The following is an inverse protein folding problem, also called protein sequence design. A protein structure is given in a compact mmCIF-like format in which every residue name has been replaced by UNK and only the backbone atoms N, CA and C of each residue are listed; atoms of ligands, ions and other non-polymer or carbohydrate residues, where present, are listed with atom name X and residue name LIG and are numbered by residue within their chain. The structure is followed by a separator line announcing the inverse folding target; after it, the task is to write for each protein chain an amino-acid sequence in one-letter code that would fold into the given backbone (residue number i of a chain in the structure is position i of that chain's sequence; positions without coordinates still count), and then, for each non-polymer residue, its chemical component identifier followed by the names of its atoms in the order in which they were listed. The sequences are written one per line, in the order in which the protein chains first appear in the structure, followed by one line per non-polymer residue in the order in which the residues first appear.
data_IF_458335296773
#
_entry.id   IF_458335296773
#
_cell.length_a   1.000
_cell.length_b   1.000
_cell.length_c   1.000
_cell.angle_alpha   90.00
_cell.angle_beta   90.00
_cell.angle_gamma   90.00
#
_symmetry.space_group_name_H-M   'P 1'
#
loop_
_entity.id
_entity.type
_entity.pdbx_description
1 polymer ?
#
# COMPACT_ATOMS: atom_id res chain seq x y z
N UNK A 1 21.81 41.06 -17.92
CA UNK A 1 22.49 39.65 -18.43
C UNK A 1 22.93 38.82 -17.37
N UNK A 2 23.32 39.34 -16.17
CA UNK A 2 22.82 38.16 -14.96
C UNK A 2 21.77 37.52 -14.26
N UNK A 3 20.76 38.20 -14.73
CA UNK A 3 19.55 37.72 -13.98
C UNK A 3 19.03 36.40 -14.13
N UNK A 4 18.89 36.48 -16.02
CA UNK A 4 18.40 35.32 -17.01
C UNK A 4 19.27 34.00 -16.83
N UNK A 5 20.46 34.05 -16.04
CA UNK A 5 21.24 32.94 -15.89
C UNK A 5 20.59 32.09 -14.40
N UNK A 6 20.36 33.10 -13.37
CA UNK A 6 20.13 32.47 -12.09
C UNK A 6 18.68 31.83 -12.33
N UNK A 7 17.64 32.68 -13.50
CA UNK A 7 16.45 32.39 -13.40
C UNK A 7 16.14 30.81 -14.04
N UNK A 8 17.37 30.45 -14.66
CA UNK A 8 17.39 29.04 -15.55
C UNK A 8 18.01 27.84 -14.34
N UNK A 9 18.71 28.20 -13.40
CA UNK A 9 19.25 27.57 -12.49
C UNK A 9 17.88 27.23 -11.59
N UNK A 10 17.17 28.26 -11.06
CA UNK A 10 16.07 27.87 -10.29
C UNK A 10 15.14 26.82 -11.28
N UNK A 11 14.68 27.64 -12.22
CA UNK A 11 13.67 26.93 -13.08
C UNK A 11 14.33 25.60 -13.36
N UNK A 12 15.62 24.78 -13.41
CA UNK A 12 15.98 23.70 -13.62
C UNK A 12 16.10 23.22 -12.01
N UNK A 13 16.07 23.52 -11.33
CA UNK A 13 15.80 23.06 -9.95
C UNK A 13 14.33 22.82 -9.58
N UNK A 14 13.26 23.96 -9.66
CA UNK A 14 12.18 23.60 -10.04
C UNK A 14 11.85 22.18 -10.73
N UNK A 15 12.02 22.43 -11.49
CA UNK A 15 11.63 21.02 -12.35
C UNK A 15 12.17 19.37 -11.80
N UNK A 16 12.94 19.63 -11.37
CA UNK A 16 13.52 18.56 -10.86
C UNK A 16 12.94 17.81 -9.41
N UNK A 17 12.87 18.95 -8.54
CA UNK A 17 11.64 18.81 -7.33
C UNK A 17 10.60 18.35 -7.63
N UNK A 18 9.71 19.10 -8.72
CA UNK A 18 8.62 18.15 -9.20
C UNK A 18 8.52 17.26 -9.63
N UNK A 19 9.25 16.83 -10.44
CA UNK A 19 9.58 15.09 -10.80
C UNK A 19 9.13 14.41 -9.69
N UNK A 20 10.28 14.75 -8.52
CA UNK A 20 10.17 13.78 -7.39
C UNK A 20 9.50 13.88 -6.81
N UNK A 21 7.99 15.39 -6.50
CA UNK A 21 7.12 15.85 -5.58
C UNK A 21 6.29 14.21 -5.42
N UNK A 22 5.96 13.40 -6.21
CA UNK A 22 5.03 12.65 -5.90
C UNK A 22 5.49 11.09 -5.30
N UNK A 23 6.68 10.51 -5.61
CA UNK A 23 7.14 9.48 -4.96
C UNK A 23 7.73 10.07 -3.22
N UNK A 24 8.39 11.30 -3.42
CA UNK A 24 8.64 11.73 -1.99
C UNK A 24 7.22 11.77 -1.05
N UNK A 25 6.24 12.05 -1.35
CA UNK A 25 5.04 12.16 -0.44
C UNK A 25 4.88 11.04 0.33
N UNK A 26 5.11 9.71 -0.35
CA UNK A 26 4.92 8.37 0.08
C UNK A 26 6.23 7.71 1.01
N UNK A 27 6.85 8.34 0.91
CA UNK A 27 7.97 8.05 1.95
C UNK A 27 8.00 9.11 3.27
N UNK A 28 7.91 10.38 3.05
CA UNK A 28 7.56 11.26 4.24
C UNK A 28 6.70 10.71 4.99
N UNK A 29 5.67 10.57 4.55
CA UNK A 29 4.36 10.43 5.36
C UNK A 29 4.30 8.59 6.44
N UNK A 30 5.24 7.72 5.47
CA UNK A 30 5.88 5.93 5.70
C UNK A 30 6.63 6.82 6.95
N UNK A 31 7.95 7.59 7.03
CA UNK A 31 8.90 7.79 7.79
C UNK A 31 8.11 8.58 9.44
N UNK A 32 7.58 9.23 9.23
CA UNK A 32 6.89 9.84 9.92
C UNK A 32 5.75 9.35 10.87
N UNK A 33 5.37 8.54 10.17
CA UNK A 33 4.00 7.54 10.89
C UNK A 33 5.33 6.69 11.68
N UNK A 34 6.33 5.99 11.05
CA UNK A 34 6.92 4.55 11.95
C UNK A 34 8.16 5.42 13.05
N UNK A 35 8.42 6.75 12.78
CA UNK A 35 9.39 7.21 14.03
C UNK A 35 8.01 7.57 15.36
N UNK A 36 6.62 7.54 14.58
CA UNK A 36 5.77 7.51 16.12
C UNK A 36 4.99 6.07 15.86
N UNK A 37 5.51 5.38 16.50
CA UNK A 37 5.24 4.15 16.43
C UNK A 37 3.85 3.56 15.94
N UNK A 38 3.16 3.79 14.82
CA UNK A 38 1.99 3.15 14.37
C UNK A 38 2.64 2.03 13.74
N UNK A 39 1.60 0.86 14.89
CA UNK A 39 1.56 -0.42 14.50
C UNK A 39 0.33 -0.74 13.40
N UNK A 40 0.16 -1.40 12.82
CA UNK A 40 -0.21 -1.53 12.02
C UNK A 40 -1.33 -2.95 12.24
N UNK A 41 -2.10 -3.24 12.81
CA UNK A 41 -2.76 -4.52 13.76
C UNK A 41 -3.76 -4.91 12.35
N UNK A 42 -3.51 -6.17 12.12
CA UNK A 42 -4.39 -6.40 11.02
C UNK A 42 -5.94 -6.92 12.31
N UNK A 43 -6.85 -7.37 11.53
CA UNK A 43 -8.05 -7.62 12.55
C UNK A 43 -8.18 -8.67 12.83
N UNK A 44 -7.49 -9.90 12.62
CA UNK A 44 -7.38 -11.18 13.17
C UNK A 44 -6.45 -11.29 14.17
N UNK A 45 -5.74 -10.06 14.95
CA UNK A 45 -4.72 -10.57 16.36
C UNK A 45 -5.66 -9.54 17.51
N UNK A 46 -6.96 -9.68 16.94
CA UNK A 46 -7.77 -8.94 18.06
C UNK A 46 -8.17 -10.31 19.06
N UNK A 47 -7.94 -11.08 19.13
CA UNK A 47 -8.57 -12.20 20.29
C UNK A 47 -7.78 -12.48 21.82
N UNK A 48 -8.03 -11.23 22.20
CA UNK A 48 -7.49 -11.48 23.80
C UNK A 48 -5.89 -11.28 24.35
N UNK A 49 -5.21 -10.70 25.34
CA UNK A 49 -6.13 -10.36 26.49
C UNK A 49 -6.60 -9.30 27.20
N UNK A 50 -8.06 -9.47 27.64
CA UNK A 50 -7.97 -8.43 29.01
C UNK A 50 -7.14 -7.67 29.84
N UNK A 51 -6.19 -6.92 29.43
CA UNK A 51 -5.21 -6.37 30.97
C UNK A 51 -5.23 -5.39 30.40
N UNK A 52 -6.12 -4.42 31.47
CA UNK A 52 -6.06 -2.71 32.06
C UNK A 52 -5.17 -1.88 31.14
N UNK A 53 -6.37 -1.61 30.35
CA UNK A 53 -6.08 -0.05 29.39
C UNK A 53 -5.42 1.28 30.57
N UNK A 54 -4.33 1.56 30.67
CA UNK A 54 -3.72 2.48 31.35
C UNK A 54 -4.63 3.40 30.99
N UNK A 55 -4.97 4.39 31.43
CA UNK A 55 -5.21 6.04 31.19
C UNK A 55 -3.99 6.63 30.01
N UNK A 56 -3.01 6.37 30.46
CA UNK A 56 -1.14 6.34 29.48
C UNK A 56 -1.15 6.26 27.99
N UNK A 57 -2.13 4.91 28.10
CA UNK A 57 -1.73 4.40 26.57
C UNK A 57 -3.08 4.84 26.10
N UNK A 58 -4.41 5.16 26.53
CA UNK A 58 -5.59 6.01 25.95
C UNK A 58 -5.42 8.10 25.27
N UNK A 59 -4.05 8.26 26.29
CA UNK A 59 -3.26 9.34 25.66
C UNK A 59 -2.55 9.19 24.91
N UNK A 60 -1.96 8.31 24.50
CA UNK A 60 -1.22 7.87 23.88
C UNK A 60 -1.69 7.40 22.20
N UNK A 61 -2.87 7.18 22.27
CA UNK A 61 -3.37 7.00 21.04
C UNK A 61 -3.76 7.96 20.51
N UNK A 62 -2.79 8.91 19.71
CA UNK A 62 -2.87 9.48 18.74
C UNK A 62 -2.00 8.50 17.58
N UNK A 63 -3.33 7.83 16.85
CA UNK A 63 -3.61 8.07 15.45
C UNK A 63 -2.79 6.46 15.40
N UNK A 64 -3.40 5.45 16.12
CA UNK A 64 -3.60 3.88 14.78
C UNK A 64 -4.64 3.82 14.01
N UNK A 65 -3.69 4.13 12.56
CA UNK A 65 -4.45 4.36 11.56
C UNK A 65 -4.64 2.74 11.08
N UNK A 66 -5.56 2.22 11.37
CA UNK A 66 -6.50 1.03 11.11
C UNK A 66 -6.60 0.93 9.60
N UNK A 67 -5.74 0.59 9.20
CA UNK A 67 -5.88 -0.07 7.84
C UNK A 67 -6.86 -1.28 7.51
N UNK A 68 -7.92 -1.03 7.02
CA UNK A 68 -8.92 -2.38 7.43
C UNK A 68 -8.85 -2.84 5.91
N UNK A 69 -8.77 -4.11 5.86
CA UNK A 69 -8.22 -4.95 4.64
C UNK A 69 -9.75 -4.70 3.86
N UNK A 70 -9.80 -4.36 2.37
CA UNK A 70 -10.96 -4.39 1.71
C UNK A 70 -11.62 -5.45 2.08
N UNK A 71 -11.02 -6.81 1.97
CA UNK A 71 -11.63 -7.97 1.96
C UNK A 71 -10.81 -8.63 3.08
N UNK A 72 -11.44 -9.77 3.87
CA UNK A 72 -10.97 -10.14 5.35
C UNK A 72 -10.49 -12.10 4.26
N UNK A 73 -11.22 -12.30 3.49
CA UNK A 73 -10.80 -13.47 2.66
C UNK A 73 -9.62 -14.25 2.31
N UNK A 74 -9.51 -13.20 1.22
CA UNK A 74 -8.39 -12.96 0.28
C UNK A 74 -7.93 -11.91 -0.31
N UNK A 75 -6.88 -11.08 0.21
CA UNK A 75 -6.71 -10.11 -0.14
C UNK A 75 -5.26 -9.25 0.54
N UNK A 76 -4.76 -8.59 -0.38
CA UNK A 76 -3.21 -8.15 0.08
C UNK A 76 -3.20 -6.43 0.49
N UNK A 77 -2.84 -6.33 1.50
CA UNK A 77 -2.14 -4.97 2.14
C UNK A 77 -0.86 -5.11 2.20
N UNK A 78 -0.27 -3.98 2.28
CA UNK A 78 0.66 -3.85 2.17
C UNK A 78 1.38 -2.13 2.89
N UNK A 79 1.27 -1.91 4.01
CA UNK A 79 1.08 -1.03 4.68
C UNK A 79 1.87 0.66 4.33
N UNK A 80 3.25 0.11 3.52
CA UNK A 80 4.35 0.86 3.14
C UNK A 80 4.04 2.11 2.39
N UNK A 81 3.09 1.28 1.89
CA UNK A 81 3.19 2.23 0.16
C UNK A 81 0.98 2.26 0.20
N UNK A 82 0.51 1.95 1.54
CA UNK A 82 -1.17 2.34 1.79
C UNK A 82 -1.98 0.86 0.34
N UNK A 83 -1.23 0.16 -0.09
CA UNK A 83 -1.81 -0.53 -0.73
C UNK A 83 -2.81 -1.57 -0.26
N UNK A 84 -4.22 -1.60 -0.66
CA UNK A 84 -4.96 -2.77 0.02
C UNK A 84 -6.26 -3.24 -1.29
N UNK A 85 -6.03 -4.04 -1.74
CA UNK A 85 -6.74 -4.82 -2.65
C UNK A 85 -7.35 -5.82 -2.35
N UNK A 86 -8.62 -6.38 -2.97
CA UNK A 86 -8.69 -7.33 -3.02
C UNK A 86 -8.41 -8.46 -4.59
N UNK A 87 -8.21 -10.05 -3.61
CA UNK A 87 -8.01 -10.61 -4.93
C UNK A 87 -8.43 -11.91 -5.41
N UNK A 88 -9.01 -11.87 -6.93
CA UNK A 88 -9.46 -12.85 -6.97
C UNK A 88 -8.73 -13.88 -7.59
N UNK A 89 -8.70 -15.59 -7.11
CA UNK A 89 -8.07 -16.53 -7.17
C UNK A 89 -8.57 -17.50 -8.62
N UNK A 90 -7.43 -17.78 -8.60
CA UNK A 90 -7.76 -18.78 -9.84
C UNK A 90 -8.13 -18.38 -11.47
N UNK A 91 -7.68 -17.14 -11.80
CA UNK A 91 -7.72 -16.25 -12.84
C UNK A 91 -7.18 -16.76 -14.08
N UNK A 92 -7.53 -17.58 -15.24
CA UNK A 92 -6.55 -17.75 -16.28
C UNK A 92 -5.85 -16.86 -17.30
N UNK A 93 -4.72 -16.21 -17.30
CA UNK A 93 -4.06 -15.44 -17.76
C UNK A 93 -3.77 -15.73 -19.29
N UNK A 94 -4.08 -16.80 -20.10
CA UNK A 94 -4.03 -16.92 -21.07
C UNK A 94 -5.23 -16.84 -22.10
N UNK A 95 -6.86 -16.01 -20.92
CA UNK A 95 -7.84 -15.84 -21.14
C UNK A 95 -8.05 -15.01 -20.96
N UNK A 96 -7.88 -13.62 -22.49
CA UNK A 96 -7.68 -12.17 -21.71
C UNK A 96 -9.01 -11.70 -21.37
N UNK A 97 -9.86 -12.38 -21.84
CA UNK A 97 -11.73 -11.70 -21.34
C UNK A 97 -11.70 -12.43 -19.64
N UNK A 98 -11.86 -13.38 -19.78
CA UNK A 98 -11.97 -13.41 -17.85
C UNK A 98 -10.79 -12.73 -17.10
N UNK A 99 -9.68 -12.44 -17.75
CA UNK A 99 -8.38 -12.04 -17.28
C UNK A 99 -8.82 -10.39 -16.68
N UNK A 100 -9.49 -9.41 -17.78
CA UNK A 100 -9.14 -8.50 -17.87
C UNK A 100 -10.73 -8.13 -16.68
N UNK A 101 -11.87 -8.85 -16.94
CA UNK A 101 -12.91 -9.05 -15.97
C UNK A 101 -12.31 -9.15 -14.55
N UNK A 102 -12.14 -10.01 -14.20
CA UNK A 102 -10.93 -10.02 -12.92
C UNK A 102 -10.14 -8.73 -12.15
N UNK A 103 -9.79 -8.37 -13.23
CA UNK A 103 -9.00 -7.03 -12.92
C UNK A 103 -9.82 -5.69 -13.00
N UNK A 104 -10.91 -5.65 -13.13
CA UNK A 104 -11.73 -4.41 -13.11
C UNK A 104 -12.38 -4.61 -11.52
N UNK A 105 -12.58 -6.07 -11.21
CA UNK A 105 -12.67 -6.56 -9.56
C UNK A 105 -12.04 -6.39 -8.61
N UNK A 106 -10.33 -6.00 -8.88
CA UNK A 106 -9.54 -6.70 -7.69
C UNK A 106 -7.95 -7.17 -8.47
N UNK A 107 -6.98 -7.33 -7.65
CA UNK A 107 -5.73 -7.90 -7.97
C UNK A 107 -6.16 -9.18 -8.56
N UNK A 108 -5.71 -9.97 -9.70
CA UNK A 108 -6.17 -11.40 -10.30
C UNK A 108 -4.54 -12.17 -9.87
N UNK A 109 -5.17 -13.26 -9.36
CA UNK A 109 -4.32 -14.37 -8.68
C UNK A 109 -3.92 -15.13 -10.35
N UNK A 110 -2.99 -15.67 -10.55
CA UNK A 110 -2.57 -16.52 -11.60
C UNK A 110 -2.73 -17.68 -11.91
N UNK A 111 -4.01 -18.26 -12.13
CA UNK A 111 -3.89 -19.87 -12.49
C UNK A 111 -2.87 -20.93 -12.70
N UNK A 112 -2.74 -22.07 -11.76
CA UNK A 112 -1.45 -22.50 -11.87
C UNK A 112 0.17 -22.16 -11.43
N UNK A 113 -0.19 -20.92 -10.45
CA UNK A 113 0.97 -20.35 -9.30
C UNK A 113 0.27 -20.70 -7.88
N UNK A 114 1.22 -20.97 -7.20
CA UNK A 114 1.34 -21.08 -6.05
C UNK A 114 0.55 -20.35 -5.22
N UNK A 115 -0.48 -20.66 -4.04
CA UNK A 115 -0.93 -19.79 -2.91
C UNK A 115 -0.15 -19.56 -2.16
N UNK A 116 -0.86 -18.53 -1.17
CA UNK A 116 -0.15 -17.76 -0.22
C UNK A 116 -0.05 -19.19 0.66
N UNK A 117 1.32 -19.15 1.49
CA UNK A 117 1.93 -20.58 2.34
C UNK A 117 2.34 -21.77 1.57
N UNK A 118 1.97 -22.01 0.11
CA UNK A 118 2.95 -22.73 -0.43
C UNK A 118 3.97 -22.61 -0.96
N UNK A 119 4.82 -23.42 -0.80
CA UNK A 119 5.91 -23.36 -1.23
C UNK A 119 6.09 -23.29 -3.42
N UNK A 120 6.14 -21.93 -3.29
CA UNK A 120 6.61 -21.78 -4.95
C UNK A 120 6.47 -20.29 -5.15
N UNK A 121 6.50 -19.74 -6.34
CA UNK A 121 6.11 -18.71 -6.70
C UNK A 121 4.76 -18.78 -6.96
N UNK A 122 4.40 -17.05 -6.16
CA UNK A 122 2.97 -16.60 -6.66
C UNK A 122 3.34 -15.44 -7.79
N UNK A 123 2.07 -15.67 -8.42
CA UNK A 123 2.08 -14.44 -9.43
C UNK A 123 0.60 -13.56 -9.51
N UNK A 124 0.27 -12.23 -8.75
CA UNK A 124 -0.32 -11.00 -9.00
C UNK A 124 -0.36 -10.71 -9.64
N UNK A 125 -1.60 -10.24 -10.48
CA UNK A 125 -1.48 -8.95 -11.27
C UNK A 125 -2.74 -8.04 -11.37
N UNK A 126 -2.15 -6.71 -10.91
CA UNK A 126 -2.60 -5.60 -10.59
C UNK A 126 -3.14 -4.57 -11.54
N UNK A 127 -4.42 -4.23 -11.42
CA UNK A 127 -5.34 -3.18 -12.42
C UNK A 127 -4.44 -2.12 -12.35
N UNK A 128 -3.97 -1.73 -14.10
CA UNK A 128 -3.05 -0.36 -14.02
C UNK A 128 -4.19 1.11 -14.20
N UNK A 129 -4.55 1.39 -13.05
CA UNK A 129 -5.30 2.72 -12.64
C UNK A 129 -4.34 4.06 -13.35
N UNK A 130 -4.85 4.56 -14.60
CA UNK A 130 -4.68 5.73 -14.87
C UNK A 130 -5.01 6.84 -14.49
#
# INVERSE_FOLDING_TARGET
MRTIGNFFILMALFLTIKTFWQPVQEEVIYWYNNTKGVKYALPEDVQGPKATKSLQDVLKNQQIEVIRPVDTDFGIVIPKINANARIVADVDPAQKKVYLDALEHGVAHAKGTALPGENGHIFYVCPFHR
#
